data_IF_581240046667
#
_entry.id   IF_581240046667
#
_cell.length_a   1.000
_cell.length_b   1.000
_cell.length_c   1.000
_cell.angle_alpha   90.00
_cell.angle_beta   90.00
_cell.angle_gamma   90.00
#
_symmetry.space_group_name_H-M   'P 1'
#
loop_
_entity.id
_entity.type
_entity.pdbx_description
1 polymer ?
#
# COMPACT_ATOMS: atom_id res chain seq x y z
N UNK A 1 -4.92 12.77 13.24
CA UNK A 1 -5.19 11.95 12.09
C UNK A 1 -3.99 12.56 11.02
N UNK A 2 -3.62 11.60 9.98
CA UNK A 2 -2.78 11.75 9.24
C UNK A 2 -3.23 11.09 7.85
N UNK A 3 -3.24 11.87 6.22
CA UNK A 3 -3.45 10.73 5.05
C UNK A 3 -1.90 10.81 4.22
N UNK A 4 -1.60 9.92 3.77
CA UNK A 4 -0.17 9.98 2.91
C UNK A 4 -0.85 9.36 1.53
N UNK A 5 -0.29 9.65 0.58
CA UNK A 5 -0.41 9.35 -0.69
C UNK A 5 0.96 9.18 -1.44
N UNK A 6 0.91 7.62 -2.26
CA UNK A 6 2.00 7.63 -2.87
C UNK A 6 1.39 7.28 -4.26
N UNK A 7 1.85 8.26 -5.18
CA UNK A 7 1.56 8.13 -6.82
C UNK A 7 2.58 7.04 -7.55
N UNK A 8 2.31 6.45 -8.37
CA UNK A 8 3.85 6.38 -9.33
C UNK A 8 2.96 5.90 -10.48
N UNK A 9 3.56 6.67 -11.44
CA UNK A 9 3.04 6.58 -13.14
C UNK A 9 3.55 5.15 -13.90
N UNK A 10 3.44 4.78 -14.58
CA UNK A 10 3.61 4.15 -15.77
C UNK A 10 4.98 3.96 -15.34
N UNK A 11 5.66 2.46 -15.35
CA UNK A 11 7.13 2.12 -15.64
C UNK A 11 7.81 1.25 -16.35
N UNK A 12 8.86 1.33 -17.02
CA UNK A 12 9.13 0.04 -17.69
C UNK A 12 10.65 -0.34 -16.71
N UNK A 13 9.92 -1.65 -16.80
CA UNK A 13 11.02 -2.60 -15.54
C UNK A 13 11.27 -3.83 -16.57
N UNK A 14 12.59 -4.30 -16.07
CA UNK A 14 12.93 -5.26 -16.29
C UNK A 14 13.24 -6.87 -15.78
N UNK A 15 12.55 -8.28 -16.22
CA UNK A 15 12.23 -9.33 -15.27
C UNK A 15 12.62 -10.28 -16.07
N UNK A 16 13.91 -10.71 -15.31
CA UNK A 16 14.23 -12.23 -15.71
C UNK A 16 13.05 -13.08 -15.62
N UNK A 17 12.80 -13.95 -17.26
CA UNK A 17 12.00 -15.29 -16.73
C UNK A 17 12.88 -16.44 -16.64
N UNK A 18 12.14 -17.12 -16.34
CA UNK A 18 12.55 -18.14 -15.67
C UNK A 18 13.53 -19.34 -16.84
N UNK A 19 13.44 -19.14 -17.73
CA UNK A 19 14.79 -18.97 -18.41
C UNK A 19 15.99 -18.16 -18.47
N UNK A 20 15.96 -17.20 -17.74
CA UNK A 20 16.96 -16.18 -17.49
C UNK A 20 17.31 -15.27 -18.65
N UNK A 21 16.44 -14.83 -19.66
CA UNK A 21 16.33 -14.09 -20.77
C UNK A 21 15.33 -12.89 -19.62
N UNK A 22 16.28 -11.14 -19.79
CA UNK A 22 15.31 -10.77 -19.65
C UNK A 22 14.74 -10.02 -20.37
N UNK A 23 13.20 -9.87 -19.85
CA UNK A 23 12.69 -9.00 -20.79
C UNK A 23 11.58 -7.90 -20.32
N UNK A 24 11.44 -6.95 -21.53
CA UNK A 24 11.31 -5.78 -20.67
C UNK A 24 9.87 -5.76 -20.84
N UNK A 25 8.97 -5.55 -19.57
CA UNK A 25 7.75 -5.19 -18.86
C UNK A 25 7.25 -3.88 -18.48
N UNK A 26 6.24 -3.87 -18.66
CA UNK A 26 5.79 -2.53 -18.45
C UNK A 26 5.17 -2.69 -16.84
N UNK A 27 5.30 -2.01 -16.31
CA UNK A 27 4.31 -2.11 -14.89
C UNK A 27 2.89 -0.70 -14.90
N UNK A 28 1.81 -0.95 -14.56
CA UNK A 28 1.03 -0.21 -14.75
C UNK A 28 0.80 0.70 -12.99
N UNK A 29 0.96 1.78 -13.47
CA UNK A 29 1.10 2.72 -12.56
C UNK A 29 0.04 2.72 -11.70
N UNK A 30 -0.02 2.77 -10.24
CA UNK A 30 -1.01 2.57 -9.10
C UNK A 30 -0.81 4.27 -8.54
N UNK A 31 -1.98 4.21 -7.41
CA UNK A 31 -2.02 5.21 -6.30
C UNK A 31 -2.53 4.58 -5.36
N UNK A 32 -1.50 4.77 -4.18
CA UNK A 32 -1.40 4.11 -2.80
C UNK A 32 -2.10 5.25 -1.90
N UNK A 33 -3.39 4.85 -1.32
CA UNK A 33 -3.37 5.54 -0.23
C UNK A 33 -3.61 5.33 1.10
N UNK A 34 -2.45 6.15 2.54
CA UNK A 34 -2.23 5.23 3.63
C UNK A 34 -3.39 6.25 4.53
N UNK A 35 -4.12 5.55 5.83
CA UNK A 35 -4.47 6.98 6.33
C UNK A 35 -4.37 5.83 8.04
N UNK A 36 -4.09 7.43 9.05
CA UNK A 36 -4.03 7.01 10.06
C UNK A 36 -4.46 7.82 11.21
N UNK A 37 -5.21 7.45 11.62
CA UNK A 37 -6.09 8.40 13.31
C UNK A 37 -5.36 6.82 14.37
N UNK A 38 -5.12 8.46 14.87
CA UNK A 38 -4.85 8.42 16.54
C UNK A 38 -5.18 8.96 17.92
N UNK A 39 -5.69 8.64 18.80
CA UNK A 39 -5.58 9.34 19.60
C UNK A 39 -5.44 9.28 21.23
N UNK A 40 -5.13 10.24 22.01
CA UNK A 40 -4.57 9.86 23.32
C UNK A 40 -5.36 10.44 24.45
N UNK A 41 -5.59 9.44 25.22
CA UNK A 41 -6.26 9.83 26.49
C UNK A 41 -5.18 10.55 27.30
N UNK A 42 -5.56 12.03 27.64
CA UNK A 42 -4.40 12.82 28.31
C UNK A 42 -5.29 13.31 29.96
N UNK A 43 -6.42 12.68 30.18
CA UNK A 43 -7.02 12.98 31.60
C UNK A 43 -7.92 12.15 31.71
N UNK A 44 -8.15 11.83 33.23
CA UNK A 44 -8.85 10.85 33.87
C UNK A 44 -8.80 9.62 33.90
N UNK A 45 -9.36 8.22 34.32
CA UNK A 45 -8.82 6.96 34.71
C UNK A 45 -7.88 6.29 33.68
N UNK A 46 -7.98 6.04 32.17
CA UNK A 46 -7.68 6.13 31.16
C UNK A 46 -6.30 7.02 30.78
N UNK A 47 -5.93 7.81 31.51
CA UNK A 47 -4.70 8.90 31.20
C UNK A 47 -3.29 8.08 31.24
N UNK A 48 -2.90 8.28 29.69
CA UNK A 48 -1.66 7.40 29.46
C UNK A 48 -2.09 6.57 28.16
N UNK A 49 -3.29 6.42 28.12
CA UNK A 49 -3.77 5.19 27.14
C UNK A 49 -3.52 5.69 25.81
N UNK A 50 -3.37 5.54 24.48
CA UNK A 50 -2.93 6.06 23.09
C UNK A 50 -3.38 4.86 22.19
N UNK A 51 -4.25 5.02 21.53
CA UNK A 51 -4.86 4.59 20.42
C UNK A 51 -4.97 4.62 19.27
N UNK A 52 -4.40 3.77 18.10
CA UNK A 52 -4.01 3.73 16.84
C UNK A 52 -4.69 3.18 15.84
N UNK A 53 -5.36 3.39 14.93
CA UNK A 53 -5.96 2.94 13.89
C UNK A 53 -5.33 3.51 12.39
N UNK A 54 -4.75 2.78 11.61
CA UNK A 54 -4.27 2.58 10.24
C UNK A 54 -5.16 1.49 9.19
N UNK A 55 -4.93 2.34 8.03
CA UNK A 55 -5.43 1.44 6.65
C UNK A 55 -4.43 2.29 5.89
N UNK A 56 -3.72 0.56 5.39
CA UNK A 56 -3.10 0.88 4.55
C UNK A 56 -3.88 0.18 3.12
N UNK A 57 -2.85 0.73 1.74
CA UNK A 57 -3.55 0.77 0.66
C UNK A 57 -5.24 0.96 0.74
N UNK A 58 -5.66 1.93 1.13
CA UNK A 58 -7.27 2.92 1.49
C UNK A 58 -7.63 2.23 0.10
N UNK A 59 -6.97 2.72 -1.02
CA UNK A 59 -7.60 2.63 -2.24
C UNK A 59 -7.72 1.24 -3.52
N UNK A 60 -7.22 0.38 -2.61
CA UNK A 60 -7.25 -0.87 -2.92
C UNK A 60 -6.13 -1.02 -4.30
N UNK A 61 -5.07 -0.13 -4.53
CA UNK A 61 -4.58 -0.29 -5.91
C UNK A 61 -4.09 -2.20 -5.87
N UNK A 62 -4.27 -1.98 -7.73
CA UNK A 62 -4.37 -3.45 -7.37
C UNK A 62 -2.41 -3.18 -8.63
N UNK A 63 -1.61 -3.94 -8.36
CA UNK A 63 -0.56 -4.20 -9.25
C UNK A 63 -0.83 -5.27 -10.36
N UNK A 64 -0.28 -4.39 -11.51
CA UNK A 64 -0.49 -5.18 -12.82
C UNK A 64 0.56 -4.38 -13.81
N UNK A 65 0.99 -5.42 -14.48
CA UNK A 65 1.73 -6.02 -15.36
C UNK A 65 1.71 -6.11 -17.19
N UNK A 66 1.90 -5.58 -17.79
CA UNK A 66 1.96 -5.88 -19.29
C UNK A 66 2.96 -6.26 -20.18
N UNK A 67 3.06 -6.68 -21.02
CA UNK A 67 4.23 -7.08 -21.73
C UNK A 67 3.64 -6.57 -23.47
N UNK A 68 5.08 -5.73 -24.26
CA UNK A 68 4.86 -5.14 -24.74
C UNK A 68 3.73 -4.12 -25.93
N UNK A 69 2.44 -4.80 -25.53
CA UNK A 69 1.58 -4.07 -25.30
C UNK A 69 0.05 -3.85 -23.89
N UNK A 70 -0.27 -2.59 -23.52
CA UNK A 70 -1.09 -2.72 -22.63
C UNK A 70 -2.31 -3.56 -22.24
N UNK A 71 -2.55 -4.42 -23.77
CA UNK A 71 -3.68 -5.19 -23.83
C UNK A 71 -3.34 -6.74 -23.35
N UNK A 72 -2.17 -6.69 -22.95
CA UNK A 72 -1.50 -8.05 -22.77
C UNK A 72 -1.21 -8.23 -21.49
N UNK A 73 -2.10 -8.09 -20.56
CA UNK A 73 -1.97 -8.30 -19.26
C UNK A 73 -1.00 -10.08 -18.88
N UNK A 74 -0.10 -9.80 -18.63
CA UNK A 74 0.91 -10.68 -17.80
C UNK A 74 0.26 -11.31 -16.83
N UNK A 75 0.13 -10.06 -15.59
CA UNK A 75 0.14 -10.89 -14.38
C UNK A 75 -0.83 -9.43 -13.46
N UNK A 76 -1.96 -9.39 -13.18
CA UNK A 76 -2.76 -8.94 -12.31
C UNK A 76 -2.66 -9.62 -10.68
N UNK A 77 -2.37 -9.07 -9.61
CA UNK A 77 -1.99 -9.17 -8.13
C UNK A 77 -2.98 -8.04 -7.83
N UNK A 78 -3.97 -8.20 -6.94
CA UNK A 78 -4.75 -7.59 -6.09
C UNK A 78 -4.28 -7.49 -3.94
N UNK A 79 -3.32 -7.01 -3.85
CA UNK A 79 -2.13 -7.33 -1.97
C UNK A 79 -3.74 -6.55 -1.38
N UNK A 80 -4.82 -6.13 -1.48
CA UNK A 80 -5.89 -5.73 -0.70
C UNK A 80 -5.88 -4.84 -0.07
N UNK A 81 -6.49 -4.41 1.25
CA UNK A 81 -6.79 -3.26 2.35
C UNK A 81 -6.25 -3.80 3.34
N UNK A 82 -5.49 -3.52 3.83
CA UNK A 82 -4.76 -3.98 5.32
C UNK A 82 -5.23 -3.05 6.46
N UNK A 83 -5.71 -3.05 7.09
CA UNK A 83 -6.11 -2.29 8.31
C UNK A 83 -6.09 -2.71 9.84
N UNK A 84 -4.73 -2.43 10.32
CA UNK A 84 -3.89 -2.26 11.90
C UNK A 84 -4.46 -1.65 12.81
N UNK A 85 -4.68 -2.25 13.86
CA UNK A 85 -5.25 -1.65 15.11
C UNK A 85 -4.26 -1.70 16.20
N UNK A 86 -3.67 -0.62 16.80
CA UNK A 86 -2.57 -0.29 18.07
C UNK A 86 -3.15 0.04 19.36
N UNK A 87 -2.83 -0.13 20.46
CA UNK A 87 -3.06 0.62 21.98
C UNK A 87 -1.71 0.17 22.82
N UNK A 88 -1.19 1.79 23.28
CA UNK A 88 -0.03 1.77 23.86
C UNK A 88 -0.75 2.31 25.20
N UNK A 89 -0.13 2.00 26.38
CA UNK A 89 -0.53 2.67 27.23
C UNK A 89 0.84 3.03 28.22
N UNK A 90 0.76 4.53 28.66
CA UNK A 90 2.13 4.95 29.71
C UNK A 90 1.70 5.19 30.84
N UNK A 91 2.68 4.15 31.93
CA UNK A 91 2.44 4.56 33.10
C UNK A 91 3.19 5.76 33.88
#
# INVERSE_FOLDING_TARGET
>A
FAVAGRQRSDFLGEISDYQDNRQLTFIKGETVVDLQAGYEFQQGPAKGLSVLFQVNNATNAQFQRYSNTPDNIVEKVKYGKIYLMGATYKF
#
